data_IF_533544832220
#
_entry.id   IF_533544832220
#
_cell.length_a   1.000
_cell.length_b   1.000
_cell.length_c   1.000
_cell.angle_alpha   90.00
_cell.angle_beta   90.00
_cell.angle_gamma   90.00
#
_symmetry.space_group_name_H-M   'P 1'
#
loop_
_entity.id
_entity.type
_entity.pdbx_description
1 polymer ?
#
# COMPACT_ATOMS: atom_id res chain seq x y z
N UNK A 1 -20.37 -22.77 9.26
CA UNK A 1 -19.68 -22.47 8.87
C UNK A 1 -18.99 -20.36 9.32
N UNK A 2 -18.46 -20.28 10.18
CA UNK A 2 -17.78 -19.25 10.34
C UNK A 2 -17.23 -18.84 9.26
N UNK A 3 -18.01 -17.58 8.45
CA UNK A 3 -16.97 -16.90 7.20
C UNK A 3 -16.08 -16.08 7.67
N UNK A 4 -14.78 -16.11 7.25
CA UNK A 4 -13.36 -15.47 7.68
C UNK A 4 -13.91 -14.23 6.70
N UNK A 5 -14.47 -13.07 7.85
CA UNK A 5 -14.88 -11.78 7.23
C UNK A 5 -13.63 -10.85 6.00
N UNK A 6 -12.52 -11.38 6.29
CA UNK A 6 -11.34 -10.96 5.68
C UNK A 6 -11.39 -11.34 4.31
N UNK A 7 -11.52 -12.89 3.91
CA UNK A 7 -11.77 -13.54 2.64
C UNK A 7 -12.85 -12.97 1.92
N UNK A 8 -14.34 -12.34 2.70
CA UNK A 8 -15.69 -11.82 2.20
C UNK A 8 -15.09 -10.17 1.73
N UNK A 9 -13.76 -9.31 2.25
CA UNK A 9 -13.38 -7.95 1.37
C UNK A 9 -12.70 -8.90 0.47
N UNK A 10 -12.35 -9.47 0.54
CA UNK A 10 -10.97 -9.79 -0.91
C UNK A 10 -12.13 -10.33 -1.74
N UNK A 11 -12.99 -10.99 -2.05
CA UNK A 11 -14.13 -11.49 -2.70
C UNK A 11 -14.97 -9.83 -3.21
N UNK A 12 -15.70 -9.01 -2.27
CA UNK A 12 -15.98 -7.94 -2.71
C UNK A 12 -15.51 -7.31 -3.13
N UNK A 13 -13.68 -6.80 -3.01
CA UNK A 13 -13.38 -5.77 -3.95
C UNK A 13 -12.87 -6.92 -5.52
N UNK A 14 -12.76 -8.04 -5.49
CA UNK A 14 -12.66 -8.85 -6.86
C UNK A 14 -13.62 -8.67 -7.45
N UNK A 15 -14.77 -8.28 -7.36
CA UNK A 15 -15.83 -7.99 -7.87
C UNK A 15 -16.04 -6.42 -8.48
N UNK A 16 -15.72 -5.61 -8.02
CA UNK A 16 -15.84 -4.36 -8.06
C UNK A 16 -15.35 -4.18 -9.49
N UNK A 17 -15.80 -3.37 -10.41
CA UNK A 17 -15.21 -2.95 -11.69
C UNK A 17 -14.92 -1.18 -11.77
N UNK A 18 -15.29 -0.44 -11.03
CA UNK A 18 -15.57 0.85 -10.85
C UNK A 18 -14.79 1.19 -9.44
N UNK A 19 -13.11 2.34 -9.51
CA UNK A 19 -12.29 2.70 -8.88
C UNK A 19 -13.40 3.22 -7.39
N UNK A 20 -14.58 4.17 -7.61
CA UNK A 20 -15.72 4.94 -7.29
C UNK A 20 -16.32 4.05 -6.07
N UNK A 21 -16.56 2.80 -6.20
CA UNK A 21 -16.98 1.16 -5.00
C UNK A 21 -15.80 1.03 -4.04
N UNK A 22 -14.52 1.14 -4.63
CA UNK A 22 -13.45 0.79 -3.60
C UNK A 22 -13.07 1.89 -2.95
N UNK A 23 -13.47 2.84 -3.25
CA UNK A 23 -12.87 4.47 -2.66
C UNK A 23 -13.88 4.57 -1.73
N UNK A 24 -15.10 4.41 -2.00
CA UNK A 24 -16.43 4.38 -0.76
C UNK A 24 -16.37 3.08 0.25
N UNK A 25 -15.65 2.32 0.02
CA UNK A 25 -15.76 0.76 1.04
C UNK A 25 -14.33 1.49 1.94
N UNK A 26 -13.21 1.70 1.23
CA UNK A 26 -12.31 2.01 1.82
C UNK A 26 -12.11 3.19 2.61
N UNK A 27 -13.09 4.13 2.64
CA UNK A 27 -13.73 5.21 3.06
C UNK A 27 -14.48 5.22 4.68
N UNK A 28 -15.07 3.81 4.56
CA UNK A 28 -16.00 3.74 5.60
C UNK A 28 -14.88 2.23 6.52
N UNK A 29 -14.00 1.67 5.75
CA UNK A 29 -13.27 0.71 6.76
C UNK A 29 -12.03 1.41 7.35
N UNK A 30 -11.65 2.26 6.86
CA UNK A 30 -10.52 2.66 7.09
C UNK A 30 -10.43 4.45 7.39
N UNK A 31 -10.01 4.70 8.62
CA UNK A 31 -9.58 6.02 9.10
C UNK A 31 -8.74 6.93 8.01
N UNK A 32 -8.53 7.85 8.04
CA UNK A 32 -7.76 9.00 7.35
C UNK A 32 -6.22 8.81 7.94
N UNK A 33 -6.03 7.95 8.91
CA UNK A 33 -4.36 7.75 9.66
C UNK A 33 -4.36 6.90 8.68
N UNK A 34 -4.52 5.29 8.52
CA UNK A 34 -4.80 4.30 8.05
C UNK A 34 -4.43 4.59 6.28
N UNK A 35 -5.53 5.05 5.69
CA UNK A 35 -5.24 5.52 4.58
C UNK A 35 -4.13 5.95 4.12
N UNK A 36 -3.37 6.86 4.95
CA UNK A 36 -2.35 8.07 4.85
C UNK A 36 -1.06 6.58 4.95
N UNK A 37 -0.93 5.82 6.27
CA UNK A 37 -0.52 4.45 6.25
C UNK A 37 -0.05 3.58 5.03
N UNK A 38 -1.44 3.28 4.36
CA UNK A 38 -0.85 2.94 2.87
C UNK A 38 -0.61 3.36 2.15
N UNK A 39 -0.88 4.86 1.69
CA UNK A 39 -0.76 5.38 0.95
C UNK A 39 1.38 5.63 0.93
N UNK A 40 1.48 5.42 2.16
CA UNK A 40 3.24 5.85 2.90
C UNK A 40 3.82 4.91 2.19
N UNK A 41 3.06 3.52 2.46
CA UNK A 41 3.62 2.29 2.16
C UNK A 41 4.29 1.83 0.48
N UNK A 42 3.18 2.21 -0.52
CA UNK A 42 3.29 2.75 -2.09
C UNK A 42 4.65 3.42 -1.69
N UNK A 43 4.73 4.21 -1.40
CA UNK A 43 5.96 4.93 -1.54
C UNK A 43 7.14 4.68 -0.89
N UNK A 44 7.19 3.96 -0.05
CA UNK A 44 8.24 3.48 0.36
C UNK A 44 8.61 2.36 -0.47
N UNK A 45 7.90 1.96 -0.83
CA UNK A 45 8.03 0.25 -2.38
C UNK A 45 8.74 1.02 -2.90
N UNK A 46 7.77 2.24 -3.52
CA UNK A 46 8.52 2.88 -5.04
C UNK A 46 10.23 3.80 -4.94
N UNK A 47 10.61 4.21 -3.76
CA UNK A 47 11.51 4.62 -3.50
C UNK A 47 12.81 3.47 -3.09
N UNK A 48 12.26 2.65 -2.73
CA UNK A 48 13.22 1.13 -2.27
C UNK A 48 13.52 0.61 -4.05
N UNK A 49 12.28 0.66 -4.32
CA UNK A 49 12.84 -0.13 -6.23
C UNK A 49 13.38 1.39 -7.02
N UNK A 50 13.59 2.09 -6.77
CA UNK A 50 14.35 3.36 -7.29
C UNK A 50 16.27 3.05 -6.09
N UNK A 51 16.10 2.42 -5.46
CA UNK A 51 17.26 2.83 -5.35
C UNK A 51 17.75 3.32 -3.76
N UNK A 52 16.98 3.44 -3.31
CA UNK A 52 17.03 4.81 -2.29
C UNK A 52 17.13 4.55 -1.18
N UNK A 53 18.09 4.70 -0.12
CA UNK A 53 18.56 3.84 1.12
C UNK A 53 17.29 3.99 1.79
N UNK A 54 17.44 2.81 3.01
CA UNK A 54 16.41 3.24 3.79
C UNK A 54 16.30 4.27 4.85
N UNK A 55 17.59 4.64 5.14
CA UNK A 55 17.68 5.82 5.65
C UNK A 55 17.15 7.15 5.00
N UNK A 56 17.82 7.34 3.85
CA UNK A 56 17.11 8.58 3.38
C UNK A 56 15.22 8.66 3.01
N UNK A 57 14.66 7.70 2.64
CA UNK A 57 13.63 7.20 3.29
C UNK A 57 12.81 7.46 4.01
N UNK A 58 13.05 7.45 5.17
CA UNK A 58 12.85 7.67 6.97
C UNK A 58 13.13 9.16 6.90
N UNK A 59 14.39 9.79 6.64
CA UNK A 59 14.25 11.36 6.77
C UNK A 59 13.17 11.66 5.77
N UNK A 60 13.24 11.07 4.29
CA UNK A 60 12.10 12.22 3.70
C UNK A 60 10.85 11.82 3.66
N UNK A 61 10.30 10.94 3.90
CA UNK A 61 9.11 10.26 4.54
C UNK A 61 8.79 11.12 5.97
N UNK A 62 9.44 11.38 6.95
CA UNK A 62 9.63 11.76 8.35
C UNK A 62 8.52 10.39 8.86
N UNK A 63 9.10 9.17 8.96
CA UNK A 63 8.43 7.73 9.29
C UNK A 63 10.21 7.20 10.05
N UNK A 64 9.88 6.21 10.91
CA UNK A 64 10.61 5.64 11.78
C UNK A 64 11.52 4.86 10.97
N UNK A 65 12.66 4.28 11.03
CA UNK A 65 13.47 3.29 10.29
C UNK A 65 13.09 1.76 10.29
N UNK A 66 12.28 1.76 11.45
CA UNK A 66 11.96 0.14 11.62
C UNK A 66 9.81 0.03 10.47
N UNK A 67 9.65 1.00 10.13
CA UNK A 67 8.68 1.30 9.05
C UNK A 67 9.20 1.07 7.59
N UNK A 68 10.13 1.68 7.62
CA UNK A 68 11.02 1.48 6.17
C UNK A 68 11.61 -0.47 6.14
N UNK A 69 12.39 -0.26 7.28
CA UNK A 69 12.79 -1.74 6.96
C UNK A 69 11.65 -3.01 6.78
N UNK A 70 10.19 -2.72 7.77
CA UNK A 70 9.62 -3.29 7.24
C UNK A 70 9.20 -3.52 6.08
N UNK A 71 8.82 -2.34 5.64
CA UNK A 71 8.82 -2.15 3.98
C UNK A 71 9.31 -3.07 3.22
N UNK A 72 10.64 -2.91 3.16
CA UNK A 72 12.09 -3.51 2.50
C UNK A 72 11.87 -5.25 2.43
N UNK A 73 11.43 -5.38 3.98
CA UNK A 73 11.38 -6.78 3.82
C UNK A 73 10.01 -7.54 3.23
N UNK A 74 9.19 -6.66 2.90
CA UNK A 74 8.01 -7.04 2.19
C UNK A 74 7.95 -7.32 1.32
N UNK A 75 8.66 -6.02 0.41
CA UNK A 75 9.26 -6.54 -1.04
C UNK A 75 10.32 -7.58 -1.38
N UNK A 76 11.05 -7.98 -0.31
CA UNK A 76 11.19 -8.90 -0.53
C UNK A 76 10.98 -10.07 -0.89
N UNK A 77 9.28 -10.79 -0.41
CA UNK A 77 8.54 -11.63 0.14
C UNK A 77 7.54 -11.58 -1.46
N UNK A 78 6.90 -10.35 -1.20
CA UNK A 78 5.69 -10.40 -1.81
C UNK A 78 5.95 -9.19 -3.37
N UNK A 79 5.51 -9.97 -4.47
CA UNK A 79 5.60 -8.95 -6.05
C UNK A 79 4.59 -7.67 -5.69
N UNK A 80 5.33 -6.81 -5.65
CA UNK A 80 4.50 -5.17 -5.90
C UNK A 80 4.30 -4.60 -7.41
N UNK A 81 5.03 -5.44 -8.30
CA UNK A 81 5.31 -4.79 -9.24
C UNK A 81 4.14 -3.84 -9.95
N UNK A 82 3.29 -4.71 -10.01
CA UNK A 82 2.10 -3.89 -10.69
C UNK A 82 1.47 -2.65 -9.90
N UNK A 83 1.35 -2.98 -9.11
CA UNK A 83 0.80 -1.87 -7.63
C UNK A 83 1.98 -0.36 -8.45
N UNK A 84 3.23 -0.91 -7.99
CA UNK A 84 4.44 0.33 -8.79
C UNK A 84 4.17 0.75 -10.21
N UNK A 85 3.76 0.08 -11.32
CA UNK A 85 3.98 0.19 -12.50
C UNK A 85 2.67 1.18 -12.29
N UNK A 86 1.46 0.75 -11.70
CA UNK A 86 -0.30 1.77 -12.01
C UNK A 86 0.27 3.26 -11.16
N UNK A 87 1.24 2.99 -9.89
CA UNK A 87 1.75 4.30 -9.28
C UNK A 87 2.10 5.06 -10.06
N UNK A 88 3.23 4.58 -10.69
CA UNK A 88 4.08 5.67 -11.62
C UNK A 88 3.13 6.41 -12.81
N UNK A 89 2.32 5.54 -13.26
CA UNK A 89 1.53 5.94 -14.44
C UNK A 89 1.20 7.13 -13.92
N UNK A 90 0.12 7.10 -12.87
CA UNK A 90 -0.42 7.94 -12.35
C UNK A 90 0.14 9.25 -11.71
N UNK A 91 1.53 9.24 -11.59
CA UNK A 91 2.19 10.63 -10.87
C UNK A 91 3.33 10.70 -11.70
N UNK A 92 3.40 10.19 -13.26
CA UNK A 92 4.17 10.87 -13.92
C UNK A 92 4.02 11.50 -15.06
#
# INVERSE_FOLDING_TARGET
MSTDPYRSLLNHLASCSDSTDIEMLLNALLTDKEQFEIANRIRIFDLLARGVTQREISEQLGVGIATVSRGAKAMQIHDVSALLATHREING
#
